data_IF_773843484951
#
_entry.id   IF_773843484951
#
_cell.length_a   1.000
_cell.length_b   1.000
_cell.length_c   1.000
_cell.angle_alpha   90.00
_cell.angle_beta   90.00
_cell.angle_gamma   90.00
#
_symmetry.space_group_name_H-M   'P 1'
#
loop_
_entity.id
_entity.type
_entity.pdbx_description
1 polymer ?
#
# COMPACT_ATOMS: atom_id res chain seq x y z
N UNK A 1 23.58 -38.94 15.62
CA UNK A 1 23.99 -37.88 14.81
C UNK A 1 23.25 -36.58 15.53
N UNK A 2 24.22 -35.77 15.36
CA UNK A 2 23.42 -34.14 16.10
C UNK A 2 23.78 -33.22 14.66
N UNK A 3 22.45 -32.65 14.75
CA UNK A 3 22.03 -31.54 14.05
C UNK A 3 21.97 -30.46 14.84
N UNK A 4 22.96 -29.34 15.23
CA UNK A 4 23.12 -27.99 15.63
C UNK A 4 22.83 -27.52 14.29
N UNK A 5 21.37 -26.54 15.16
CA UNK A 5 20.48 -25.85 14.77
C UNK A 5 21.21 -24.37 15.06
N UNK A 6 22.11 -23.76 14.29
CA UNK A 6 22.79 -22.13 14.45
C UNK A 6 21.49 -21.52 14.19
N UNK A 7 21.16 -20.38 15.57
CA UNK A 7 20.69 -19.31 15.44
C UNK A 7 21.10 -18.28 14.66
N UNK A 8 20.75 -17.46 13.05
CA UNK A 8 20.67 -16.49 12.83
C UNK A 8 20.74 -15.21 14.13
N UNK A 9 21.47 -14.74 14.44
CA UNK A 9 21.62 -13.02 14.76
C UNK A 9 21.22 -12.38 14.00
N UNK A 10 20.47 -11.28 14.69
CA UNK A 10 19.94 -10.14 14.20
C UNK A 10 20.52 -8.97 14.64
N UNK A 11 21.53 -8.42 13.43
CA UNK A 11 22.36 -7.03 13.87
C UNK A 11 21.64 -5.79 13.78
N UNK A 12 20.96 -5.06 14.32
CA UNK A 12 20.13 -3.87 14.25
C UNK A 12 21.37 -3.16 14.29
N UNK A 13 21.98 -2.39 13.03
CA UNK A 13 22.87 -1.27 12.94
C UNK A 13 22.60 -0.19 13.38
N UNK A 14 21.76 0.12 13.97
CA UNK A 14 21.01 1.96 14.30
C UNK A 14 22.13 3.08 13.95
N UNK A 15 22.17 3.53 12.96
CA UNK A 15 23.08 4.65 12.82
C UNK A 15 22.38 5.69 12.74
N UNK A 16 22.64 6.34 13.67
CA UNK A 16 22.01 7.89 14.09
C UNK A 16 23.25 8.79 14.04
N UNK A 17 22.75 9.68 12.06
CA UNK A 17 23.75 10.75 12.25
C UNK A 17 23.08 11.93 12.29
N UNK A 18 22.99 12.76 13.77
CA UNK A 18 22.80 14.26 13.84
C UNK A 18 24.34 14.40 13.86
N UNK A 19 24.26 15.05 12.61
CA UNK A 19 25.09 16.78 12.51
C UNK A 19 24.71 17.78 11.71
N UNK A 20 24.52 18.87 12.48
CA UNK A 20 24.35 20.31 12.38
C UNK A 20 25.07 20.68 11.11
N UNK A 21 25.31 21.60 10.33
CA UNK A 21 26.64 22.04 10.04
C UNK A 21 26.25 23.08 8.73
N UNK A 22 25.90 24.44 8.93
CA UNK A 22 25.35 25.78 8.17
C UNK A 22 26.97 26.10 7.90
N UNK A 23 27.39 26.35 6.27
CA UNK A 23 28.28 26.85 5.68
C UNK A 23 28.30 27.82 4.63
N UNK A 24 27.73 29.07 4.39
CA UNK A 24 27.92 29.89 3.32
C UNK A 24 29.49 29.77 2.50
N UNK A 25 29.92 29.77 1.13
CA UNK A 25 31.10 29.78 0.31
C UNK A 25 30.80 29.16 -1.13
N UNK A 26 31.29 29.89 -1.85
CA UNK A 26 31.05 29.93 -3.27
C UNK A 26 32.59 29.57 -4.20
N UNK A 27 32.53 29.33 -5.13
CA UNK A 27 33.66 29.64 -5.87
C UNK A 27 34.26 27.82 -6.09
N UNK A 28 35.01 26.46 -7.16
CA UNK A 28 35.07 26.64 -8.21
C UNK A 28 34.46 25.65 -9.07
N UNK A 29 34.26 25.74 -10.13
CA UNK A 29 34.33 24.22 -11.43
C UNK A 29 36.16 23.76 -11.12
N UNK A 30 35.87 21.96 -11.53
CA UNK A 30 36.26 21.09 -12.02
C UNK A 30 36.00 19.99 -12.71
N UNK A 31 36.17 19.59 -13.79
CA UNK A 31 35.43 18.55 -14.96
C UNK A 31 36.43 17.33 -14.64
N UNK A 32 35.95 16.16 -14.44
CA UNK A 32 36.60 14.76 -15.01
C UNK A 32 35.42 14.23 -15.63
N UNK A 33 35.07 13.95 -17.00
CA UNK A 33 35.10 12.73 -17.20
C UNK A 33 34.72 11.43 -16.92
N UNK A 34 33.70 10.70 -16.81
CA UNK A 34 34.04 9.14 -16.84
C UNK A 34 32.61 8.83 -16.84
N UNK A 35 32.52 8.21 -18.63
CA UNK A 35 31.30 7.52 -19.12
C UNK A 35 31.93 6.03 -18.55
N UNK A 36 30.53 5.49 -18.15
CA UNK A 36 31.20 3.96 -18.27
C UNK A 36 30.12 3.38 -19.32
N UNK A 37 30.55 3.06 -20.81
CA UNK A 37 30.67 2.13 -22.07
C UNK A 37 28.94 1.80 -21.93
N UNK A 38 28.07 1.18 -22.26
CA UNK A 38 27.00 0.21 -22.07
C UNK A 38 27.69 -0.99 -22.80
N UNK A 39 27.15 -1.71 -21.33
CA UNK A 39 27.19 -3.56 -22.09
C UNK A 39 26.05 -3.85 -22.83
N UNK A 40 25.93 -3.79 -23.58
CA UNK A 40 24.99 -4.70 -24.15
C UNK A 40 24.60 -6.39 -24.07
N UNK A 41 23.93 -6.64 -23.13
CA UNK A 41 23.67 -8.18 -22.83
C UNK A 41 22.56 -7.99 -23.54
N UNK A 42 22.60 -8.96 -25.10
CA UNK A 42 21.27 -9.71 -25.39
C UNK A 42 21.27 -10.86 -25.49
N UNK A 43 19.98 -11.54 -24.28
CA UNK A 43 19.70 -13.35 -25.12
C UNK A 43 18.48 -13.34 -24.60
N UNK A 44 17.89 -13.76 -25.86
CA UNK A 44 16.98 -14.08 -26.37
C UNK A 44 16.48 -15.31 -24.80
N UNK A 45 14.73 -14.91 -24.48
CA UNK A 45 14.29 -16.41 -24.00
C UNK A 45 12.86 -15.95 -25.03
N UNK A 46 13.30 -16.99 -25.49
CA UNK A 46 11.16 -17.49 -26.34
C UNK A 46 11.52 -19.06 -26.27
N UNK A 47 10.39 -19.08 -25.17
CA UNK A 47 9.72 -20.65 -25.76
C UNK A 47 8.54 -20.60 -24.36
N UNK A 48 7.34 -21.48 -24.69
CA UNK A 48 6.05 -22.02 -24.71
C UNK A 48 4.56 -21.11 -24.62
N UNK A 49 4.47 -21.41 -26.07
CA UNK A 49 2.96 -20.91 -26.00
C UNK A 49 2.40 -22.43 -26.53
N UNK A 50 2.05 -22.73 -25.21
CA UNK A 50 1.16 -24.06 -24.87
C UNK A 50 -0.46 -23.97 -24.89
N UNK A 51 -1.28 -24.18 -26.12
CA UNK A 51 -2.71 -24.09 -26.09
C UNK A 51 -3.35 -24.67 -24.78
N UNK A 52 -4.77 -24.38 -24.71
CA UNK A 52 -5.65 -25.22 -24.21
C UNK A 52 -7.11 -24.58 -24.53
N UNK A 53 -8.09 -24.40 -25.40
CA UNK A 53 -9.67 -24.85 -24.98
C UNK A 53 -10.17 -24.11 -24.15
N UNK A 54 -11.18 -23.41 -24.51
CA UNK A 54 -12.32 -22.17 -23.49
C UNK A 54 -13.56 -23.14 -24.04
N UNK A 55 -13.81 -24.31 -23.55
CA UNK A 55 -15.40 -24.69 -24.17
C UNK A 55 -16.14 -25.04 -22.40
N UNK A 56 -17.09 -24.38 -22.76
CA UNK A 56 -18.49 -24.96 -21.89
C UNK A 56 -18.60 -24.83 -20.19
N UNK A 57 -19.66 -24.89 -19.38
CA UNK A 57 -20.86 -24.76 -20.28
C UNK A 57 -21.42 -24.09 -18.41
N UNK A 58 -23.24 -23.68 -18.41
CA UNK A 58 -23.62 -23.85 -17.39
C UNK A 58 -23.47 -23.43 -15.96
N UNK A 59 -24.13 -21.95 -15.73
CA UNK A 59 -25.09 -21.83 -14.60
C UNK A 59 -25.16 -22.91 -13.68
N UNK A 60 -25.40 -22.32 -12.03
CA UNK A 60 -26.71 -23.18 -11.28
C UNK A 60 -26.74 -22.10 -10.51
N UNK A 61 -27.59 -21.47 -10.10
CA UNK A 61 -28.22 -20.39 -9.03
C UNK A 61 -28.80 -21.78 -8.22
N UNK A 62 -28.23 -21.44 -7.15
CA UNK A 62 -28.38 -22.11 -5.92
C UNK A 62 -28.39 -21.15 -4.75
N UNK A 63 -29.76 -20.50 -4.62
CA UNK A 63 -30.06 -19.99 -3.10
C UNK A 63 -30.41 -21.04 -2.61
N UNK A 64 -30.04 -20.50 -0.89
CA UNK A 64 -30.02 -20.92 0.28
C UNK A 64 -29.99 -20.08 1.53
N UNK A 65 -30.84 -19.27 1.57
CA UNK A 65 -30.75 -18.58 3.55
C UNK A 65 -31.68 -19.91 4.40
N UNK A 66 -30.42 -19.65 5.30
CA UNK A 66 -31.00 -20.62 6.12
C UNK A 66 -30.77 -19.65 7.49
N UNK A 67 -31.36 -19.10 8.27
CA UNK A 67 -31.58 -18.02 9.23
C UNK A 67 -32.29 -19.62 10.22
N UNK A 68 -31.10 -19.83 11.07
CA UNK A 68 -31.98 -20.18 12.76
C UNK A 68 -30.52 -20.03 13.82
N UNK A 69 -30.96 -18.75 14.69
CA UNK A 69 -30.58 -18.17 15.95
C UNK A 69 -30.23 -19.84 16.70
N UNK A 70 -29.73 -19.65 17.98
CA UNK A 70 -29.55 -19.86 18.62
C UNK A 70 -28.53 -19.69 19.86
N UNK A 71 -28.33 -18.26 20.69
CA UNK A 71 -27.90 -18.15 22.09
C UNK A 71 -26.83 -19.05 22.46
N UNK A 72 -25.66 -18.49 22.75
CA UNK A 72 -24.73 -18.59 23.96
C UNK A 72 -24.45 -17.21 24.37
N UNK A 73 -25.12 -17.03 25.36
CA UNK A 73 -24.31 -15.60 26.73
C UNK A 73 -22.80 -16.35 27.32
N UNK A 74 -22.01 -16.50 26.20
CA UNK A 74 -20.17 -16.69 26.91
C UNK A 74 -19.86 -14.90 27.16
N UNK A 75 -20.18 -14.37 28.34
CA UNK A 75 -18.90 -13.24 28.88
C UNK A 75 -17.47 -13.75 27.75
N UNK A 76 -17.53 -13.44 26.56
CA UNK A 76 -16.47 -13.01 25.83
C UNK A 76 -15.33 -12.30 26.69
N UNK A 77 -14.37 -12.36 27.13
CA UNK A 77 -13.41 -11.74 27.47
C UNK A 77 -12.82 -11.63 25.38
N UNK A 78 -12.98 -10.36 25.61
CA UNK A 78 -12.49 -9.33 24.08
C UNK A 78 -11.44 -9.92 23.34
N UNK A 79 -11.25 -11.23 23.44
CA UNK A 79 -10.72 -11.87 22.38
C UNK A 79 -10.90 -11.08 21.09
N UNK A 80 -10.13 -10.52 20.27
CA UNK A 80 -9.75 -9.93 19.30
C UNK A 80 -10.17 -10.84 18.18
N UNK A 81 -11.21 -9.99 17.29
CA UNK A 81 -12.14 -10.97 16.63
C UNK A 81 -10.95 -11.50 15.16
N UNK A 82 -10.48 -12.34 15.13
CA UNK A 82 -9.62 -12.85 14.49
C UNK A 82 -9.91 -12.88 12.96
N UNK A 83 -11.39 -12.73 12.52
CA UNK A 83 -11.75 -12.75 11.58
C UNK A 83 -11.36 -11.11 11.09
N UNK A 84 -11.82 -10.76 11.55
CA UNK A 84 -11.76 -8.94 11.66
C UNK A 84 -10.15 -8.39 10.86
N UNK A 85 -9.06 -9.06 11.69
CA UNK A 85 -7.83 -8.20 11.70
C UNK A 85 -7.21 -8.94 10.42
N UNK A 86 -7.53 -10.18 10.20
CA UNK A 86 -7.30 -10.81 8.82
C UNK A 86 -8.02 -9.32 7.63
N UNK A 87 -9.02 -9.33 7.90
CA UNK A 87 -9.52 -8.63 6.89
C UNK A 87 -8.80 -7.04 6.59
N UNK A 88 -8.83 -6.55 7.66
CA UNK A 88 -8.49 -5.30 7.94
C UNK A 88 -6.70 -5.03 7.76
N UNK A 89 -6.33 -6.39 8.00
CA UNK A 89 -4.90 -6.22 7.28
C UNK A 89 -4.47 -6.79 5.99
N UNK A 90 -5.74 -6.98 5.31
CA UNK A 90 -5.86 -7.35 4.08
C UNK A 90 -6.29 -6.10 3.30
N UNK A 91 -6.62 -5.51 3.45
CA UNK A 91 -7.53 -4.14 3.18
C UNK A 91 -6.40 -3.23 3.37
N UNK A 92 -5.49 -2.97 4.19
CA UNK A 92 -4.36 -2.14 4.74
C UNK A 92 -3.22 -2.78 4.19
N UNK A 93 -2.80 -3.70 4.01
CA UNK A 93 -1.81 -4.41 2.94
C UNK A 93 -1.91 -3.99 1.11
N UNK A 94 -3.11 -4.05 0.67
CA UNK A 94 -3.67 -3.72 -0.44
C UNK A 94 -3.50 -2.66 -0.59
N UNK A 95 -4.00 -1.65 0.44
CA UNK A 95 -3.86 -0.21 0.11
C UNK A 95 -2.21 0.15 0.21
N UNK A 96 -1.75 -0.43 0.85
CA UNK A 96 0.31 0.20 0.94
C UNK A 96 0.62 -0.10 -0.41
N UNK A 97 0.08 -1.25 -0.87
CA UNK A 97 0.65 -2.34 -2.17
C UNK A 97 0.37 -1.43 -3.11
N UNK A 98 -0.57 -0.76 -3.57
CA UNK A 98 -1.06 -0.04 -4.67
C UNK A 98 -0.73 1.42 -4.38
N UNK A 99 -0.10 2.35 -3.31
CA UNK A 99 0.54 3.02 -3.10
C UNK A 99 2.03 3.04 -3.60
N UNK A 100 2.76 2.06 -3.38
CA UNK A 100 4.30 1.68 -3.21
C UNK A 100 4.53 1.42 -4.80
N UNK A 101 4.05 1.19 -5.61
CA UNK A 101 3.52 0.76 -6.85
C UNK A 101 3.46 1.83 -7.82
N UNK A 102 3.14 3.37 -7.07
CA UNK A 102 2.90 3.91 -7.98
C UNK A 102 4.22 5.65 -8.51
N UNK A 103 4.31 5.53 -9.15
CA UNK A 103 5.55 6.81 -10.14
C UNK A 103 5.00 8.08 -10.83
N UNK A 104 5.57 8.92 -10.24
CA UNK A 104 5.73 10.29 -11.13
C UNK A 104 6.31 9.83 -12.44
N UNK A 105 6.29 9.00 -12.73
CA UNK A 105 7.66 8.82 -14.03
C UNK A 105 6.71 8.06 -14.76
N UNK A 106 5.59 7.79 -14.31
CA UNK A 106 4.29 6.62 -14.96
C UNK A 106 2.84 7.32 -14.48
N UNK A 107 2.84 8.59 -14.59
CA UNK A 107 1.64 8.89 -13.83
C UNK A 107 0.47 8.42 -13.81
N UNK A 108 0.19 7.46 -15.11
CA UNK A 108 -0.95 6.69 -15.12
C UNK A 108 -1.30 6.11 -13.75
N UNK A 109 0.17 5.79 -12.91
CA UNK A 109 0.67 4.44 -11.89
C UNK A 109 -0.63 5.42 -10.62
N UNK A 110 -0.20 6.71 -10.76
CA UNK A 110 -1.10 7.67 -9.73
C UNK A 110 -2.66 7.40 -9.39
N UNK A 111 -3.16 7.57 -10.88
CA UNK A 111 -4.52 7.27 -11.09
C UNK A 111 -5.02 6.24 -10.19
N UNK A 112 -4.29 4.64 -10.81
CA UNK A 112 -4.46 2.99 -10.65
C UNK A 112 -4.36 3.47 -9.33
N UNK A 113 -3.02 3.69 -8.89
CA UNK A 113 -2.74 3.44 -7.31
C UNK A 113 -3.87 4.71 -6.01
N UNK A 114 -3.93 5.47 -6.34
CA UNK A 114 -5.05 5.80 -5.72
C UNK A 114 -6.35 5.56 -5.70
N UNK A 115 -7.01 4.94 -6.77
CA UNK A 115 -7.83 4.38 -7.19
C UNK A 115 -8.11 2.86 -6.19
N UNK A 116 -7.18 1.92 -6.37
CA UNK A 116 -6.95 0.84 -5.64
C UNK A 116 -6.90 0.76 -4.41
N UNK A 117 -6.55 1.95 -3.93
CA UNK A 117 -6.17 2.16 -2.48
C UNK A 117 -8.08 2.29 -1.61
N UNK A 118 -8.11 3.16 -2.46
CA UNK A 118 -9.50 3.76 -1.84
C UNK A 118 -10.53 2.50 -2.02
N UNK A 119 -10.30 1.71 -3.38
CA UNK A 119 -11.45 0.56 -2.95
C UNK A 119 -10.90 -0.28 -1.51
N UNK A 120 -9.99 -1.05 -1.66
CA UNK A 120 -9.09 -1.39 -0.59
C UNK A 120 -9.61 -0.92 0.81
N UNK A 121 -9.48 0.46 1.28
CA UNK A 121 -9.91 0.75 2.47
C UNK A 121 -11.38 0.81 2.72
N UNK A 122 -12.25 1.12 1.51
CA UNK A 122 -13.35 1.22 2.03
C UNK A 122 -14.51 -0.17 1.94
N UNK A 123 -13.70 -1.33 1.40
CA UNK A 123 -14.20 -2.15 1.63
C UNK A 123 -14.57 -2.80 3.16
N UNK A 124 -14.07 -2.15 3.98
CA UNK A 124 -13.61 -2.67 5.17
C UNK A 124 -14.20 -1.64 6.13
N UNK A 125 -15.24 -2.03 7.30
CA UNK A 125 -15.73 -1.29 8.69
C UNK A 125 -14.24 -1.40 9.90
N UNK A 126 -13.32 -0.21 9.35
CA UNK A 126 -12.53 -0.29 10.96
C UNK A 126 -12.97 -0.23 12.73
N UNK A 127 -12.55 -1.27 13.42
CA UNK A 127 -13.45 -1.00 14.43
C UNK A 127 -12.74 0.10 14.94
N UNK A 128 -13.75 0.88 16.44
CA UNK A 128 -13.90 2.23 16.71
C UNK A 128 -12.79 2.47 17.15
N UNK A 129 -11.65 1.71 17.88
CA UNK A 129 -10.87 2.36 18.32
C UNK A 129 -10.03 2.80 17.43
N UNK A 130 -9.86 2.53 16.29
CA UNK A 130 -9.17 3.17 15.04
C UNK A 130 -9.75 4.06 13.91
N UNK A 131 -11.21 3.87 14.05
CA UNK A 131 -12.01 4.34 12.81
C UNK A 131 -11.79 5.85 12.62
N UNK A 132 -11.19 6.72 13.82
CA UNK A 132 -10.98 8.40 13.40
C UNK A 132 -9.85 7.99 12.51
N UNK A 133 -8.22 7.70 12.84
CA UNK A 133 -7.25 7.09 11.65
C UNK A 133 -7.71 6.06 10.62
N UNK A 134 -8.28 5.62 10.71
CA UNK A 134 -9.08 4.74 9.17
C UNK A 134 -9.59 5.73 8.56
N UNK A 135 -10.60 6.88 9.26
CA UNK A 135 -11.34 7.89 8.26
C UNK A 135 -10.40 9.13 7.72
N UNK A 136 -9.28 8.99 8.18
CA UNK A 136 -8.04 10.01 7.76
C UNK A 136 -7.87 9.72 6.55
N UNK A 137 -6.99 8.48 6.94
CA UNK A 137 -6.30 8.04 5.68
C UNK A 137 -7.27 7.38 4.72
N UNK A 138 -8.45 7.22 4.72
CA UNK A 138 -9.44 6.97 3.60
C UNK A 138 -9.75 8.12 2.86
N UNK A 139 -10.28 9.48 4.08
CA UNK A 139 -10.36 10.77 3.16
C UNK A 139 -9.34 11.28 2.56
N UNK A 140 -7.90 11.20 3.14
CA UNK A 140 -6.90 11.85 1.93
C UNK A 140 -7.38 10.21 0.27
N UNK A 141 -6.78 9.51 0.81
CA UNK A 141 -6.70 8.74 -0.65
C UNK A 141 -8.07 8.70 -1.61
N UNK A 142 -9.32 9.07 -0.55
CA UNK A 142 -10.39 9.49 -1.42
C UNK A 142 -10.46 10.76 -2.74
N UNK A 143 -10.12 11.86 -1.58
CA UNK A 143 -10.03 12.81 -2.24
C UNK A 143 -8.92 12.87 -3.35
N UNK A 144 -7.59 12.67 -3.54
CA UNK A 144 -6.76 12.19 -4.18
C UNK A 144 -7.70 11.42 -5.61
N UNK A 145 -8.12 10.33 -5.41
CA UNK A 145 -9.02 9.58 -6.23
C UNK A 145 -9.63 10.27 -7.08
N UNK A 146 -10.68 11.08 -6.31
CA UNK A 146 -11.64 12.16 -6.94
C UNK A 146 -10.98 13.29 -7.64
N UNK A 147 -9.77 13.95 -7.46
CA UNK A 147 -9.31 14.54 -8.30
C UNK A 147 -8.83 14.16 -9.42
N UNK A 148 -8.13 13.06 -9.31
CA UNK A 148 -7.57 11.85 -10.33
C UNK A 148 -8.56 11.90 -11.47
N UNK A 149 -9.90 11.33 -10.84
CA UNK A 149 -10.78 11.25 -11.57
C UNK A 149 -11.59 12.37 -12.95
N UNK A 150 -10.83 13.29 -12.28
CA UNK A 150 -11.46 15.07 -13.23
C UNK A 150 -10.61 15.20 -14.03
N UNK A 151 -9.14 14.76 -13.95
CA UNK A 151 -8.14 15.10 -14.51
C UNK A 151 -8.36 13.78 -16.13
N UNK A 152 -7.65 14.62 -17.27
CA UNK A 152 -7.33 14.09 -18.94
C UNK A 152 -6.05 13.08 -18.21
N UNK A 153 -7.07 11.36 -18.06
CA UNK A 153 -5.41 10.55 -17.98
C UNK A 153 -4.67 10.12 -18.91
N UNK A 154 -4.92 11.08 -20.45
CA UNK A 154 -3.90 10.78 -21.41
C UNK A 154 -2.79 11.87 -20.87
N UNK A 155 -3.22 12.79 -20.10
CA UNK A 155 -2.17 14.28 -19.95
C UNK A 155 -1.31 13.81 -18.60
N UNK A 156 -0.05 14.02 -18.73
CA UNK A 156 1.03 13.53 -17.92
C UNK A 156 0.52 14.95 -16.59
N UNK A 157 0.75 15.69 -17.46
CA UNK A 157 0.24 17.38 -17.23
C UNK A 157 -0.97 17.33 -16.08
N UNK A 158 -2.00 17.01 -16.72
CA UNK A 158 -3.41 16.98 -16.03
C UNK A 158 -3.23 16.39 -14.80
N UNK A 159 -2.91 14.99 -14.81
CA UNK A 159 -2.79 14.07 -13.36
C UNK A 159 -1.88 14.62 -12.58
N UNK A 160 -0.54 15.46 -12.96
CA UNK A 160 -0.04 15.73 -11.52
C UNK A 160 -0.47 17.19 -11.02
N UNK A 161 -0.90 17.92 -12.13
CA UNK A 161 -1.70 19.00 -11.79
C UNK A 161 -2.96 18.88 -11.10
N UNK A 162 -3.58 17.99 -11.20
CA UNK A 162 -4.77 17.58 -10.44
C UNK A 162 -4.26 17.05 -8.98
N UNK A 163 -3.16 16.09 -9.05
CA UNK A 163 -2.97 16.03 -7.37
C UNK A 163 -2.19 17.16 -6.60
N UNK A 164 -1.36 18.33 -7.33
CA UNK A 164 -0.76 19.68 -6.97
C UNK A 164 -2.04 20.25 -6.44
N UNK A 165 -2.90 20.33 -6.77
CA UNK A 165 -4.19 20.89 -6.75
C UNK A 165 -4.75 20.07 -5.57
N UNK A 166 -5.54 18.58 -5.75
CA UNK A 166 -5.77 18.16 -4.23
C UNK A 166 -4.56 18.42 -3.46
N UNK A 167 -3.42 18.41 -3.42
CA UNK A 167 -2.48 18.47 -2.04
C UNK A 167 -2.92 19.51 -1.24
N UNK A 168 -3.53 20.80 -2.15
CA UNK A 168 -3.99 22.18 -0.88
C UNK A 168 -4.70 21.90 -0.11
N UNK A 169 -5.43 20.94 -0.20
CA UNK A 169 -6.96 20.93 0.55
C UNK A 169 -6.09 19.56 2.04
N UNK A 170 -5.47 18.87 1.39
CA UNK A 170 -4.61 17.35 1.90
C UNK A 170 -3.79 17.75 3.34
N UNK A 171 -4.49 17.16 4.18
CA UNK A 171 -3.49 17.30 5.15
C UNK A 171 -2.44 16.07 5.32
N UNK A 172 -1.24 15.81 4.73
CA UNK A 172 -0.37 14.96 4.53
C UNK A 172 0.27 14.17 5.87
N UNK A 173 0.33 15.50 7.21
CA UNK A 173 0.76 15.55 8.52
C UNK A 173 -0.23 14.34 9.19
N UNK A 174 -1.24 14.76 8.81
CA UNK A 174 -2.81 14.03 9.50
C UNK A 174 -2.72 12.41 8.89
N UNK A 175 -2.49 12.68 7.30
CA UNK A 175 -2.56 11.18 6.80
C UNK A 175 -1.32 10.51 7.59
N UNK A 176 0.11 11.02 7.77
CA UNK A 176 1.29 10.15 8.04
C UNK A 176 1.11 9.85 9.71
N UNK A 177 0.39 10.75 10.03
CA UNK A 177 0.36 9.85 12.23
C UNK A 177 -0.52 9.08 11.98
N UNK A 178 -1.86 9.56 11.06
CA UNK A 178 -3.07 8.36 11.15
C UNK A 178 -2.49 6.98 10.58
N UNK A 179 -1.85 6.91 9.40
CA UNK A 179 -1.36 5.31 9.25
C UNK A 179 -0.44 4.65 10.18
N UNK A 180 0.94 5.53 10.94
CA UNK A 180 1.27 5.13 12.04
C UNK A 180 0.52 4.72 13.17
N UNK A 181 -0.69 5.09 13.23
CA UNK A 181 -1.46 4.68 14.36
C UNK A 181 -2.00 3.29 14.14
N UNK A 182 -2.62 3.10 12.97
CA UNK A 182 -3.45 2.38 12.28
C UNK A 182 -2.29 1.15 12.06
N UNK A 183 -0.98 1.25 11.44
CA UNK A 183 -0.12 0.09 11.33
C UNK A 183 0.33 -0.66 12.50
N UNK A 184 0.61 0.79 13.95
CA UNK A 184 0.65 0.42 15.41
C UNK A 184 -0.55 -0.57 15.77
N UNK A 185 -1.82 -0.49 15.76
CA UNK A 185 -2.47 -1.01 16.16
C UNK A 185 -2.86 -2.53 15.66
N UNK A 186 -2.74 -2.62 14.37
CA UNK A 186 -2.48 -4.09 13.80
C UNK A 186 -1.43 -4.73 13.85
N UNK A 187 -0.30 -4.08 14.21
CA UNK A 187 1.12 -4.73 15.00
C UNK A 187 0.91 -5.32 16.11
N UNK A 188 -0.23 -4.59 16.85
CA UNK A 188 -0.12 -5.20 18.76
C UNK A 188 -1.23 -5.55 18.59
N UNK A 189 -2.50 -5.63 18.23
CA UNK A 189 -3.59 -6.36 18.64
C UNK A 189 -3.98 -7.50 17.51
N UNK A 190 -3.57 -7.32 16.36
CA UNK A 190 -3.82 -9.15 15.22
C UNK A 190 -2.40 -9.56 15.43
N UNK A 191 -1.56 -9.17 15.76
CA UNK A 191 -0.61 -10.50 15.47
C UNK A 191 -0.12 -11.57 17.00
N UNK A 192 -1.66 -11.33 17.11
CA UNK A 192 -2.10 -12.49 18.87
C UNK A 192 -1.87 -14.21 18.03
#
# INVERSE_FOLDING_TARGET
>A
MSNSFLRPTTALAVVALLALGACSGGGDADSAEQSPKPAATESSTAEDSAAVDAATDAASAADAEAEAAAAAGGEADPAVDTSFCAETEAAWAAANTAQVSMSVEHPRTLVTGFENARVALTSVEPPAEIAGDWKTVTSYVRTAAEALSKADIDSAKSIVGALDDAGKDLDTDAMTAASGRVTTYLDTTCTG
#
